data_IF_127263044312
#
_entry.id   IF_127263044312
#
_cell.length_a   1.000
_cell.length_b   1.000
_cell.length_c   1.000
_cell.angle_alpha   90.00
_cell.angle_beta   90.00
_cell.angle_gamma   90.00
#
_symmetry.space_group_name_H-M   'P 1'
#
loop_
_entity.id
_entity.type
_entity.pdbx_description
1 polymer ?
#
# COMPACT_ATOMS: atom_id res chain seq x y z
N UNK A 1 13.93 -6.60 3.75
CA UNK A 1 14.62 -5.81 3.61
C UNK A 1 14.72 -5.03 2.42
N UNK A 2 14.20 -4.18 2.56
CA UNK A 2 14.20 -2.77 1.91
C UNK A 2 14.37 -1.75 1.68
N UNK A 3 14.03 -0.50 0.91
CA UNK A 3 15.11 0.33 1.22
C UNK A 3 14.49 1.41 2.16
N UNK A 4 14.77 1.95 3.32
CA UNK A 4 13.79 2.52 4.01
C UNK A 4 13.29 3.82 3.45
N UNK A 5 13.39 4.14 2.43
CA UNK A 5 12.88 5.47 1.49
C UNK A 5 11.53 5.05 1.55
N UNK A 6 11.24 4.19 1.89
CA UNK A 6 9.99 3.33 1.30
C UNK A 6 8.96 3.74 2.40
N UNK A 7 9.31 4.02 3.54
CA UNK A 7 8.49 4.50 4.83
C UNK A 7 8.22 6.31 4.27
N UNK A 8 8.84 6.87 3.63
CA UNK A 8 8.61 8.85 3.66
C UNK A 8 8.57 9.05 2.36
N UNK A 9 8.42 8.49 1.34
CA UNK A 9 8.26 8.36 -0.25
C UNK A 9 7.14 7.96 -0.05
N UNK A 10 5.98 9.22 -0.85
CA UNK A 10 4.78 8.87 -1.15
C UNK A 10 4.22 8.59 -2.61
N UNK A 11 4.21 7.40 -3.04
CA UNK A 11 3.90 7.62 -4.97
C UNK A 11 2.59 7.90 -4.27
N UNK A 12 1.74 8.79 -5.68
CA UNK A 12 0.79 9.34 -5.86
C UNK A 12 0.30 9.44 -7.39
N UNK A 13 -0.57 10.19 -7.49
CA UNK A 13 -1.67 10.60 -8.66
C UNK A 13 -1.27 11.93 -8.45
N UNK A 14 -0.88 12.78 -9.74
CA UNK A 14 -0.94 14.32 -9.56
C UNK A 14 -2.67 14.53 -10.27
N UNK A 15 -2.60 16.06 -10.20
CA UNK A 15 -4.17 16.15 -11.20
C UNK A 15 -4.52 15.88 -12.27
N UNK A 16 -2.90 15.44 -13.31
CA UNK A 16 -3.57 14.62 -14.45
C UNK A 16 -3.15 13.24 -14.59
N UNK A 17 -3.32 12.79 -13.26
CA UNK A 17 -3.34 11.22 -13.23
C UNK A 17 -2.04 10.77 -13.30
N UNK A 18 -1.13 11.40 -13.43
CA UNK A 18 0.52 11.36 -13.79
C UNK A 18 1.15 10.66 -12.28
N UNK A 19 1.43 9.77 -12.63
CA UNK A 19 2.85 9.03 -11.28
C UNK A 19 3.69 10.39 -10.67
N UNK A 20 4.02 10.45 -9.91
CA UNK A 20 4.75 11.05 -8.65
C UNK A 20 5.14 10.74 -7.84
N UNK A 21 6.17 10.78 -7.14
CA UNK A 21 6.77 10.18 -5.84
C UNK A 21 7.02 11.67 -4.86
N UNK A 22 6.77 11.90 -3.70
CA UNK A 22 7.04 12.78 -3.03
C UNK A 22 7.56 12.71 -1.83
N UNK A 23 8.38 13.04 -1.17
CA UNK A 23 8.97 13.17 0.01
C UNK A 23 8.07 13.46 1.28
N UNK A 24 7.57 13.18 2.15
CA UNK A 24 6.94 13.21 3.13
C UNK A 24 7.89 13.79 4.47
N UNK A 25 8.62 15.13 4.25
CA UNK A 25 9.64 15.59 5.75
C UNK A 25 9.42 15.00 6.97
N UNK A 26 8.33 15.04 7.55
CA UNK A 26 7.65 14.72 9.06
C UNK A 26 7.97 13.22 9.07
N UNK A 27 7.32 12.60 7.59
CA UNK A 27 7.33 11.19 7.82
C UNK A 27 9.04 10.60 8.32
N UNK A 28 10.08 11.28 7.24
CA UNK A 28 11.36 11.23 7.40
C UNK A 28 12.07 11.60 8.32
N UNK A 29 11.78 12.55 9.30
CA UNK A 29 11.96 12.93 10.40
C UNK A 29 11.75 12.07 11.56
N UNK A 30 10.74 11.42 11.43
CA UNK A 30 10.08 10.93 12.79
C UNK A 30 10.47 9.20 12.41
N UNK A 31 11.08 8.58 11.36
CA UNK A 31 11.54 7.88 10.85
C UNK A 31 12.60 7.66 11.68
N UNK A 32 13.55 8.49 11.03
CA UNK A 32 15.21 8.92 11.44
C UNK A 32 14.99 8.86 13.06
N UNK A 33 14.15 9.01 13.92
CA UNK A 33 14.29 9.71 15.27
C UNK A 33 13.63 8.51 16.00
N UNK A 34 12.86 7.63 15.27
CA UNK A 34 12.12 6.48 15.89
C UNK A 34 13.38 5.25 15.96
N UNK A 35 13.70 5.10 14.62
CA UNK A 35 14.61 3.94 14.26
C UNK A 35 16.17 4.42 13.64
N UNK A 36 16.56 5.19 14.47
CA UNK A 36 17.98 5.87 14.61
C UNK A 36 19.12 4.89 14.00
N UNK A 37 18.66 3.39 14.38
CA UNK A 37 19.73 2.07 14.15
C UNK A 37 19.56 2.01 13.05
N UNK A 38 18.87 2.34 12.33
CA UNK A 38 18.54 2.09 10.52
C UNK A 38 18.69 3.93 10.28
N UNK A 39 18.97 4.50 10.66
CA UNK A 39 19.31 6.14 10.14
C UNK A 39 20.57 5.69 9.35
N UNK A 40 20.85 6.05 7.78
CA UNK A 40 21.65 5.90 6.65
C UNK A 40 21.82 4.14 6.50
N UNK A 41 21.14 3.64 6.91
CA UNK A 41 21.23 2.16 6.47
C UNK A 41 20.70 1.79 4.76
N UNK A 42 21.13 0.79 4.25
CA UNK A 42 20.51 1.04 2.93
C UNK A 42 19.23 -0.32 2.52
N UNK A 43 19.42 -0.77 4.03
CA UNK A 43 18.34 -1.73 3.70
C UNK A 43 17.69 -2.11 5.45
N UNK A 44 16.46 -2.11 5.70
CA UNK A 44 15.65 -2.42 7.29
C UNK A 44 14.50 -3.67 6.88
N UNK A 45 14.94 -4.05 7.99
CA UNK A 45 14.08 -5.31 8.86
C UNK A 45 12.31 -4.86 8.83
N UNK A 46 11.56 -5.01 7.14
CA UNK A 46 10.56 -3.92 7.27
C UNK A 46 9.46 -4.51 8.36
N UNK A 47 9.60 -6.16 8.69
CA UNK A 47 8.68 -6.43 9.57
C UNK A 47 8.41 -5.85 11.09
N UNK A 48 9.91 -5.82 11.69
CA UNK A 48 10.04 -5.03 12.80
C UNK A 48 9.59 -3.69 12.75
N UNK A 49 9.96 -3.07 11.72
CA UNK A 49 9.27 -1.58 11.65
C UNK A 49 8.04 -1.41 11.69
N UNK A 50 7.32 -2.88 10.65
CA UNK A 50 5.37 -2.49 10.61
C UNK A 50 4.95 -2.97 12.22
N UNK A 51 5.44 -3.51 12.94
CA UNK A 51 4.97 -3.98 13.84
C UNK A 51 5.33 -3.05 15.20
N UNK A 52 6.34 -2.27 14.99
CA UNK A 52 6.28 -0.80 16.05
C UNK A 52 5.24 0.25 15.60
N UNK A 53 5.44 0.51 13.95
CA UNK A 53 4.47 1.27 13.72
C UNK A 53 2.73 0.77 14.43
N UNK A 54 2.67 -0.56 13.86
CA UNK A 54 1.48 -0.64 14.24
C UNK A 54 1.15 -0.36 15.74
N UNK A 55 1.75 -0.53 16.58
CA UNK A 55 1.65 -0.67 18.03
C UNK A 55 1.66 0.90 18.38
N UNK A 56 1.95 1.64 17.40
CA UNK A 56 2.05 3.26 18.03
C UNK A 56 0.50 2.96 17.82
N UNK A 57 0.37 2.90 16.78
CA UNK A 57 -1.49 3.16 16.21
C UNK A 57 -2.64 2.79 16.67
N UNK A 58 -2.07 1.46 17.50
CA UNK A 58 -3.09 1.20 18.30
C UNK A 58 -3.12 1.80 19.73
N UNK A 59 -2.07 2.01 20.34
CA UNK A 59 -2.44 1.80 21.71
C UNK A 59 -2.46 3.75 22.00
N UNK A 60 -2.78 4.35 20.80
CA UNK A 60 -3.36 5.57 21.08
C UNK A 60 -4.46 6.08 20.18
N UNK A 61 -5.13 5.31 19.76
CA UNK A 61 -6.37 5.04 19.25
C UNK A 61 -7.94 6.19 19.33
N UNK A 62 -7.83 6.45 20.62
CA UNK A 62 -8.55 7.38 21.38
C UNK A 62 -7.98 8.53 21.74
N UNK A 63 -6.91 9.26 21.10
CA UNK A 63 -6.52 10.77 21.67
C UNK A 63 -6.57 11.39 20.63
N UNK A 64 -7.05 12.35 20.14
CA UNK A 64 -6.77 12.99 19.23
C UNK A 64 -5.49 14.36 19.13
N UNK A 65 -5.06 14.01 18.45
CA UNK A 65 -4.02 14.95 18.33
C UNK A 65 -2.20 14.25 19.12
N UNK A 66 -2.35 12.96 18.75
CA UNK A 66 -0.78 12.12 19.10
C UNK A 66 -0.07 12.10 17.68
N UNK A 67 0.92 13.15 17.70
CA UNK A 67 1.84 13.23 16.43
C UNK A 67 2.60 11.97 16.23
N UNK A 68 3.17 11.46 17.55
CA UNK A 68 3.85 9.91 16.43
C UNK A 68 2.65 9.09 16.24
N UNK A 69 1.72 8.44 16.46
CA UNK A 69 0.97 7.94 16.36
C UNK A 69 0.14 8.09 14.57
N UNK A 70 0.14 8.92 14.67
CA UNK A 70 -0.32 9.90 13.13
C UNK A 70 0.84 9.80 12.28
N UNK A 71 1.88 10.28 12.84
CA UNK A 71 3.43 10.23 11.75
C UNK A 71 3.77 8.63 11.44
N UNK A 72 3.36 7.69 12.56
CA UNK A 72 3.41 6.51 12.17
C UNK A 72 2.24 5.30 11.03
N UNK A 73 1.16 6.33 11.04
CA UNK A 73 0.13 5.72 10.15
C UNK A 73 0.31 6.42 8.76
N UNK A 74 1.09 8.14 8.65
CA UNK A 74 1.79 8.45 7.49
C UNK A 74 2.97 7.54 7.00
N UNK A 75 3.72 6.89 7.64
CA UNK A 75 4.84 5.82 7.42
C UNK A 75 4.40 4.67 6.62
N UNK A 76 3.39 4.04 7.15
CA UNK A 76 3.06 2.83 7.07
C UNK A 76 2.01 3.14 5.57
N UNK A 77 1.52 4.03 5.17
CA UNK A 77 0.41 4.87 3.98
C UNK A 77 1.75 5.14 2.91
N UNK A 78 3.07 5.59 3.56
CA UNK A 78 3.81 5.60 2.48
C UNK A 78 4.46 4.64 1.58
N UNK A 79 4.40 3.54 2.64
CA UNK A 79 5.02 2.06 2.10
C UNK A 79 4.25 1.19 1.82
N UNK A 80 3.01 1.19 2.21
CA UNK A 80 1.86 1.09 1.26
C UNK A 80 1.60 1.08 0.03
N UNK A 81 1.59 2.90 -0.31
CA UNK A 81 1.91 3.01 -1.98
C UNK A 81 3.00 2.79 -2.95
N UNK A 82 4.00 2.43 -2.31
CA UNK A 82 4.86 2.36 -3.06
C UNK A 82 4.65 0.69 -3.21
N UNK A 83 4.04 -0.51 -2.43
CA UNK A 83 3.99 -1.66 -2.63
C UNK A 83 2.52 -1.74 -4.13
N UNK A 84 1.88 -0.57 -3.51
CA UNK A 84 0.93 -0.58 -4.47
C UNK A 84 1.00 -0.44 -5.90
N UNK A 85 2.49 0.71 -6.31
CA UNK A 85 3.21 1.04 -7.17
C UNK A 85 3.79 -0.39 -7.74
N UNK A 86 4.22 -1.00 -7.18
CA UNK A 86 5.09 -2.74 -7.41
C UNK A 86 4.64 -3.44 -7.84
N UNK A 87 3.08 -3.27 -7.79
CA UNK A 87 1.96 -4.29 -7.79
C UNK A 87 1.56 -4.34 -9.35
N UNK A 88 1.60 -2.96 -9.66
CA UNK A 88 0.82 -2.44 -11.49
C UNK A 88 1.83 -2.45 -12.27
N UNK A 89 3.35 -2.31 -11.57
CA UNK A 89 4.34 -2.61 -12.36
C UNK A 89 4.90 -3.94 -12.54
N UNK A 90 4.24 -4.60 -11.87
CA UNK A 90 4.65 -6.38 -12.31
C UNK A 90 3.17 -7.29 -12.98
N UNK A 91 2.37 -5.89 -12.62
CA UNK A 91 1.21 -6.95 -13.67
C UNK A 91 0.95 -6.27 -14.93
N UNK A 92 1.61 -5.38 -15.20
CA UNK A 92 2.15 -4.54 -16.78
C UNK A 92 2.70 -5.39 -17.05
N UNK A 93 4.39 -5.44 -16.69
CA UNK A 93 5.19 -6.64 -17.24
C UNK A 93 4.63 -7.73 -17.62
N UNK A 94 3.71 -8.24 -16.87
CA UNK A 94 3.37 -9.86 -17.05
C UNK A 94 2.61 -9.70 -18.02
N UNK A 95 1.52 -9.01 -18.24
CA UNK A 95 -0.02 -8.99 -18.78
C UNK A 95 0.40 -7.65 -20.11
N UNK A 96 0.54 -6.32 -19.46
CA UNK A 96 0.25 -4.95 -20.17
C UNK A 96 0.71 -5.49 -21.80
N UNK A 97 1.89 -5.87 -22.17
CA UNK A 97 2.10 -5.88 -23.99
C UNK A 97 1.53 -6.45 -24.39
N UNK A 98 0.88 -8.00 -23.75
CA UNK A 98 -0.01 -8.64 -24.97
C UNK A 98 -1.75 -7.79 -24.60
N UNK A 99 -2.05 -7.85 -23.48
CA UNK A 99 -3.44 -7.34 -23.45
C UNK A 99 -3.17 -5.54 -23.63
N UNK A 100 -2.40 -5.09 -24.01
CA UNK A 100 -2.54 -3.25 -24.56
C UNK A 100 -2.70 -2.25 -23.23
N UNK A 101 -1.78 -2.54 -22.64
CA UNK A 101 -2.22 -1.36 -21.14
C UNK A 101 -0.59 -1.64 -20.46
N UNK A 102 -0.43 -0.48 -20.15
CA UNK A 102 1.01 -0.12 -18.91
C UNK A 102 0.50 -0.13 -17.56
N UNK A 103 1.27 0.27 -16.60
CA UNK A 103 1.03 0.13 -15.30
C UNK A 103 0.53 1.55 -15.02
N UNK A 104 0.59 2.71 -15.61
CA UNK A 104 -0.32 3.65 -15.98
C UNK A 104 -1.65 3.93 -15.60
N UNK A 105 -2.29 2.36 -16.48
CA UNK A 105 -3.84 2.44 -16.54
C UNK A 105 -3.98 2.19 -15.53
N UNK A 106 -3.51 1.70 -14.35
CA UNK A 106 -4.06 0.56 -13.23
C UNK A 106 -3.65 1.50 -12.23
N UNK A 107 -2.96 2.11 -12.21
CA UNK A 107 -2.63 3.42 -11.20
C UNK A 107 -4.35 3.89 -10.55
N UNK A 108 -5.18 4.83 -11.36
CA UNK A 108 -6.37 5.24 -11.17
C UNK A 108 -6.91 4.70 -10.22
N UNK A 109 -7.09 3.38 -10.05
CA UNK A 109 -8.16 2.51 -9.55
C UNK A 109 -7.60 2.11 -7.98
N UNK A 110 -6.31 2.45 -7.89
CA UNK A 110 -5.65 1.79 -6.75
C UNK A 110 -4.43 2.66 -6.05
N UNK A 111 -4.04 3.98 -6.71
CA UNK A 111 -3.10 5.04 -5.65
C UNK A 111 -4.43 5.95 -5.62
N UNK A 112 -5.52 5.88 -4.46
CA UNK A 112 -6.65 7.12 -4.40
C UNK A 112 -6.33 8.01 -2.86
N UNK A 113 -4.90 7.89 -2.48
CA UNK A 113 -4.82 7.83 -1.16
C UNK A 113 -3.71 9.13 -1.17
N UNK A 114 -4.44 10.18 -0.63
CA UNK A 114 -4.00 11.72 -0.19
C UNK A 114 -3.45 11.48 1.40
N UNK A 115 -2.40 11.69 1.17
CA UNK A 115 -1.53 11.57 2.88
C UNK A 115 -1.69 13.22 3.26
N UNK A 116 -2.47 13.25 4.21
CA UNK A 116 -1.93 15.05 5.28
C UNK A 116 -1.08 15.05 6.41
N UNK A 117 -0.27 15.72 6.63
CA UNK A 117 0.50 15.60 7.69
C UNK A 117 -0.04 16.36 8.90
N UNK A 118 -1.04 17.67 8.88
CA UNK A 118 -1.40 18.57 9.14
C UNK A 118 -2.74 18.22 9.84
N UNK A 119 -3.76 17.42 9.15
CA UNK A 119 -4.53 17.29 9.56
C UNK A 119 -5.89 15.76 9.13
N UNK A 120 -5.80 14.34 10.03
CA UNK A 120 -6.54 13.67 9.48
C UNK A 120 -7.80 14.54 9.10
N UNK A 121 -8.02 14.65 7.72
CA UNK A 121 -9.09 14.80 7.15
C UNK A 121 -10.64 14.26 7.93
N UNK A 122 -11.25 14.77 8.37
CA UNK A 122 -12.74 14.27 8.42
C UNK A 122 -13.78 14.03 7.27
N UNK A 123 -12.93 13.98 6.11
CA UNK A 123 -14.25 13.26 5.14
C UNK A 123 -14.01 11.51 5.47
N UNK A 124 -15.34 11.22 5.19
CA UNK A 124 -16.18 10.14 5.17
C UNK A 124 -15.22 9.18 4.15
N UNK A 125 -14.61 9.62 3.39
CA UNK A 125 -13.98 8.83 2.33
C UNK A 125 -12.38 7.91 2.59
N UNK A 126 -12.50 6.82 2.80
CA UNK A 126 -11.29 5.64 3.02
C UNK A 126 -10.52 5.13 1.94
N UNK A 127 -9.43 5.36 1.35
CA UNK A 127 -8.61 5.18 0.48
C UNK A 127 -8.22 4.00 0.61
N UNK A 128 -7.61 3.08 -0.32
CA UNK A 128 -7.39 1.68 -0.23
C UNK A 128 -5.83 1.57 0.40
N UNK A 129 -5.16 2.81 1.17
CA UNK A 129 -3.85 2.14 1.68
C UNK A 129 -4.45 2.62 3.20
N UNK A 130 -5.40 3.39 3.26
CA UNK A 130 -6.24 3.26 4.54
C UNK A 130 -7.16 2.11 4.97
N UNK A 131 -7.62 1.71 4.38
CA UNK A 131 -8.75 -0.12 3.47
C UNK A 131 -7.46 -1.25 4.51
N UNK A 132 -6.38 -0.87 3.54
CA UNK A 132 -5.33 -1.85 3.88
C UNK A 132 -4.88 -1.69 5.25
N UNK A 133 -4.51 -0.66 5.75
CA UNK A 133 -4.02 -0.34 7.39
C UNK A 133 -4.46 -1.12 8.38
N UNK A 134 -6.18 -0.26 8.12
CA UNK A 134 -7.76 -1.01 9.30
C UNK A 134 -7.55 -1.91 9.50
N UNK A 135 -7.52 -3.15 8.30
CA UNK A 135 -7.09 -4.56 8.38
C UNK A 135 -6.01 -4.85 8.71
N UNK A 136 -5.20 -4.77 8.14
CA UNK A 136 -3.60 -4.89 8.85
C UNK A 136 -3.56 -5.48 10.33
N UNK A 137 -3.09 -7.15 10.30
CA UNK A 137 -2.32 -7.44 11.29
C UNK A 137 -0.95 -8.37 10.69
N UNK A 138 -0.05 -7.67 12.11
CA UNK A 138 1.68 -8.15 11.99
C UNK A 138 1.63 -9.23 12.23
N UNK A 139 0.97 -9.97 13.16
CA UNK A 139 0.78 -11.46 13.59
C UNK A 139 0.56 -12.35 12.40
N UNK A 140 -0.65 -12.14 11.20
CA UNK A 140 -0.54 -13.00 10.53
C UNK A 140 0.00 -13.01 9.25
N UNK A 141 0.40 -12.03 8.43
CA UNK A 141 0.82 -11.54 7.26
C UNK A 141 1.99 -10.51 7.24
N UNK A 142 2.66 -10.41 6.31
CA UNK A 142 3.47 -9.40 5.95
C UNK A 142 2.99 -8.63 5.44
N UNK A 143 3.41 -6.84 5.62
CA UNK A 143 2.56 -5.88 4.66
C UNK A 143 2.02 -5.83 3.31
N UNK A 144 3.29 -6.52 2.88
CA UNK A 144 3.75 -6.55 1.44
C UNK A 144 2.50 -7.51 1.20
N UNK A 145 2.62 -8.92 1.49
CA UNK A 145 1.73 -9.85 0.64
C UNK A 145 0.04 -9.18 1.50
N UNK A 146 -0.11 -8.49 2.41
CA UNK A 146 -1.37 -8.36 2.49
C UNK A 146 -1.86 -7.38 1.46
N UNK A 147 -1.06 -6.11 1.34
CA UNK A 147 -0.89 -5.45 0.09
C UNK A 147 -1.49 -6.06 -1.28
N UNK A 148 -1.07 -6.85 -1.77
CA UNK A 148 -0.78 -7.86 -2.86
C UNK A 148 -2.39 -8.25 -2.90
N UNK A 149 -2.46 -8.87 -1.95
CA UNK A 149 -3.88 -9.44 -1.49
C UNK A 149 -5.27 -8.57 -1.87
N UNK A 150 -5.16 -7.47 -1.57
CA UNK A 150 -6.02 -6.27 -1.54
C UNK A 150 -6.09 -5.77 -2.62
N UNK A 151 -5.12 -5.05 -3.28
CA UNK A 151 -5.01 -4.48 -4.29
C UNK A 151 -5.66 -5.60 -5.65
N UNK A 152 -5.31 -7.13 -5.49
CA UNK A 152 -5.48 -7.78 -6.43
C UNK A 152 -7.22 -7.76 -6.20
N UNK A 153 -7.90 -7.91 -5.51
CA UNK A 153 -8.99 -7.92 -4.65
C UNK A 153 -10.06 -6.95 -5.15
N UNK A 154 -9.65 -5.56 -5.38
CA UNK A 154 -9.94 -4.84 -5.68
C UNK A 154 -10.81 -4.44 -7.13
N UNK A 155 -12.42 -4.29 -6.69
CA UNK A 155 -13.33 -4.50 -8.06
C UNK A 155 -13.08 -3.67 -9.16
N UNK A 156 -12.72 -2.62 -9.14
CA UNK A 156 -12.61 -1.32 -9.99
C UNK A 156 -11.04 -2.06 -11.19
N UNK A 157 -10.08 -2.27 -10.59
CA UNK A 157 -9.12 -2.87 -10.73
C UNK A 157 -9.37 -4.40 -11.56
N UNK A 158 -10.30 -5.13 -11.25
CA UNK A 158 -10.63 -6.85 -11.37
C UNK A 158 -11.57 -6.16 -12.66
N UNK A 159 -12.28 -5.20 -12.53
CA UNK A 159 -13.10 -5.11 -14.11
C UNK A 159 -12.35 -4.43 -15.23
N UNK A 160 -11.53 -3.71 -14.81
CA UNK A 160 -10.47 -3.30 -15.95
C UNK A 160 -9.64 -3.94 -16.71
N UNK A 161 -9.06 -5.07 -15.59
CA UNK A 161 -8.28 -5.89 -16.38
C UNK A 161 -9.28 -7.28 -17.20
N UNK A 162 -10.20 -7.31 -16.54
CA UNK A 162 -11.16 -8.59 -17.29
C UNK A 162 -11.45 -7.74 -19.04
N UNK A 163 -12.15 -5.97 -18.82
CA UNK A 163 -12.14 -5.72 -19.92
C UNK A 163 -10.89 -5.86 -20.59
N UNK A 164 -10.06 -5.38 -20.64
CA UNK A 164 -8.60 -5.89 -21.23
C UNK A 164 -8.40 -7.48 -21.47
N UNK A 165 -9.21 -8.57 -21.66
CA UNK A 165 -9.15 -9.73 -21.46
C UNK A 165 -7.94 -10.37 -20.33
N UNK A 166 -7.79 -9.99 -18.93
CA UNK A 166 -6.74 -10.47 -18.24
C UNK A 166 -8.01 -10.96 -16.90
N UNK A 167 -7.53 -12.42 -16.57
CA UNK A 167 -8.76 -12.61 -15.56
C UNK A 167 -7.70 -13.50 -14.56
N UNK A 168 -7.89 -12.90 -13.02
CA UNK A 168 -6.71 -13.13 -11.77
C UNK A 168 -7.74 -14.02 -11.58
N UNK A 169 -7.84 -15.12 -11.82
CA UNK A 169 -8.24 -16.65 -11.29
C UNK A 169 -7.31 -16.51 -10.24
N UNK A 170 -7.80 -16.42 -8.83
CA UNK A 170 -7.47 -17.25 -7.41
C UNK A 170 -7.53 -18.53 -7.42
N UNK A 171 -6.20 -19.53 -6.82
CA UNK A 171 -6.11 -20.66 -6.50
C UNK A 171 -7.14 -21.34 -6.04
N UNK A 172 -7.85 -20.20 -5.17
CA UNK A 172 -9.06 -21.45 -4.23
C UNK A 172 -10.55 -21.01 -5.60
N UNK A 173 -10.41 -20.26 -6.62
CA UNK A 173 -11.18 -20.01 -7.55
C UNK A 173 -11.73 -21.17 -8.66
N UNK A 174 -10.42 -21.82 -8.32
CA UNK A 174 -9.85 -23.11 -9.53
C UNK A 174 -9.97 -24.35 -9.08
N UNK A 175 -9.88 -24.47 -7.65
CA UNK A 175 -10.03 -25.37 -7.18
C UNK A 175 -11.69 -25.56 -6.46
N UNK A 176 -12.47 -24.34 -6.88
CA UNK A 176 -13.72 -24.60 -6.87
C UNK A 176 -14.30 -24.86 -7.77
N UNK A 177 -13.65 -24.62 -9.10
CA UNK A 177 -14.17 -25.14 -10.44
C UNK A 177 -13.87 -26.03 -11.30
N UNK A 178 -13.16 -27.13 -9.49
CA UNK A 178 -13.44 -28.71 -10.06
C UNK A 178 -14.16 -29.41 -9.25
N UNK A 179 -15.47 -29.99 -10.36
CA UNK A 179 -16.31 -30.74 -10.02
C UNK A 179 -15.91 -31.56 -9.50
N UNK A 180 -16.28 -32.62 -8.49
CA UNK A 180 -15.91 -33.68 -8.28
C UNK A 180 -16.19 -34.78 -9.51
N UNK A 181 -15.50 -35.50 -9.85
CA UNK A 181 -15.04 -36.71 -10.82
C UNK A 181 -16.78 -37.46 -10.25
N UNK A 182 -17.95 -37.67 -10.77
CA UNK A 182 -18.64 -38.54 -10.76
C UNK A 182 -17.94 -40.45 -10.70
#
# INVERSE_FOLDING_TARGET
>A
MGSPSRYWRLVKLDITGQRQVEEVADAKHFFQQQFVQFAGQFDVPDAFIQRQCVNLIRRVGNIEGDRPAHLAEVCMRCFISNQIDGICQRLAMQFGSRHGFTHHDLLPYVLDDVVSVTRRSSSSYRSLATKILDSYDPDKAGLSTWVHRLVRGQDELEQFLLEQGVYLISDWAILNDTQPKA
#
